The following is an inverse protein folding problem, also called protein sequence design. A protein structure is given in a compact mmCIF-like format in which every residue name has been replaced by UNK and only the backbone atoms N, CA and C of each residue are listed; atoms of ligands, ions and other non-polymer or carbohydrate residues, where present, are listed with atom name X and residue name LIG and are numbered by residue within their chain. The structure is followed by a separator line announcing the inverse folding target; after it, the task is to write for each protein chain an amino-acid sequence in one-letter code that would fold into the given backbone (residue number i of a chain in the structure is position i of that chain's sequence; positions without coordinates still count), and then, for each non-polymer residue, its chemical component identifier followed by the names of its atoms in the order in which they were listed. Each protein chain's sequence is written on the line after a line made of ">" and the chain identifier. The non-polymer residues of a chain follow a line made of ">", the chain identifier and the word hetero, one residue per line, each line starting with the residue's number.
data_IF_452998644141
#
_entry.id   IF_452998644141
#
_cell.length_a   1.000
_cell.length_b   1.000
_cell.length_c   1.000
_cell.angle_alpha   90.00
_cell.angle_beta   90.00
_cell.angle_gamma   90.00
#
_symmetry.space_group_name_H-M   'P 1'
#
loop_
_entity.id
_entity.type
_entity.pdbx_description
1 polymer ?
#
# COMPACT_ATOMS: atom_id res chain seq x y z
N UNK A 1 -13.45 20.42 11.53
CA UNK A 1 -12.20 20.79 10.33
C UNK A 1 -11.49 19.35 10.31
N UNK A 2 -11.20 18.28 11.29
CA UNK A 2 -10.25 17.89 11.77
C UNK A 2 -10.01 16.35 10.93
N UNK A 3 -10.49 16.33 9.95
CA UNK A 3 -10.42 14.70 9.22
C UNK A 3 -9.94 15.16 7.68
N UNK A 4 -9.36 16.37 7.79
CA UNK A 4 -8.27 16.64 6.46
C UNK A 4 -6.89 16.04 6.76
N UNK A 5 -6.31 16.32 8.02
CA UNK A 5 -4.73 16.02 8.41
C UNK A 5 -4.37 14.24 7.96
N UNK A 6 -5.51 13.50 8.47
CA UNK A 6 -5.54 11.77 8.38
C UNK A 6 -6.10 11.64 7.20
N UNK A 7 -6.84 12.18 6.04
CA UNK A 7 -7.06 12.03 5.02
C UNK A 7 -5.97 12.16 3.75
N UNK A 8 -5.39 13.76 4.05
CA UNK A 8 -4.23 14.17 3.56
C UNK A 8 -2.86 12.64 3.86
N UNK A 9 -2.60 12.42 4.17
CA UNK A 9 -1.37 11.63 4.85
C UNK A 9 -1.27 9.98 4.10
N UNK A 10 -3.01 9.77 4.49
CA UNK A 10 -3.46 8.43 3.42
C UNK A 10 -2.96 8.64 1.85
N UNK A 11 -3.45 9.81 1.28
CA UNK A 11 -3.43 9.90 -0.10
C UNK A 11 -1.84 9.87 -0.30
N UNK A 12 -1.02 10.76 0.41
CA UNK A 12 0.49 11.00 0.23
C UNK A 12 1.30 9.67 0.48
N UNK A 13 0.78 8.74 1.22
CA UNK A 13 1.27 7.53 1.73
C UNK A 13 1.24 6.47 0.19
N UNK A 14 -0.18 6.59 0.00
CA UNK A 14 -0.89 5.80 -0.85
C UNK A 14 0.34 6.12 -2.53
N UNK A 15 0.22 7.61 -3.01
CA UNK A 15 1.04 8.38 -4.07
C UNK A 15 1.90 8.01 -3.83
N UNK A 16 3.22 8.26 -2.60
CA UNK A 16 4.51 7.84 -2.38
C UNK A 16 4.94 6.28 -2.59
N UNK A 17 3.91 5.72 -2.48
CA UNK A 17 3.82 3.81 -2.60
C UNK A 17 3.87 3.70 -4.37
N UNK A 18 3.05 4.06 -4.59
CA UNK A 18 2.49 4.16 -6.38
C UNK A 18 4.30 4.93 -7.21
N UNK A 19 5.00 5.90 -6.39
CA UNK A 19 5.85 6.51 -7.38
C UNK A 19 7.39 5.99 -6.90
N UNK A 20 7.22 5.03 -5.66
CA UNK A 20 8.38 3.73 -5.30
C UNK A 20 8.26 2.85 -6.54
N UNK A 21 7.34 2.37 -6.78
CA UNK A 21 6.92 0.98 -7.30
C UNK A 21 6.92 1.51 -9.15
N UNK A 22 6.92 2.61 -9.54
CA UNK A 22 7.17 2.92 -10.87
C UNK A 22 8.36 3.83 -10.94
N UNK A 23 9.20 3.84 -10.18
CA UNK A 23 10.88 4.58 -9.98
C UNK A 23 11.61 2.96 -10.22
N UNK A 24 11.17 1.94 -9.43
CA UNK A 24 11.44 0.58 -9.41
C UNK A 24 11.54 -0.11 -11.01
N UNK A 25 10.22 0.63 -11.39
CA UNK A 25 10.69 -0.16 -13.28
C UNK A 25 10.98 0.75 -13.92
N UNK A 26 11.17 2.17 -13.87
CA UNK A 26 11.47 2.78 -14.38
C UNK A 26 13.13 3.03 -14.80
N UNK A 27 13.78 2.94 -13.64
CA UNK A 27 15.23 2.84 -12.69
C UNK A 27 16.36 1.19 -13.10
N UNK A 28 15.07 0.33 -13.22
CA UNK A 28 16.18 -1.02 -12.90
C UNK A 28 16.65 -1.23 -11.89
N UNK A 29 17.20 -2.58 -11.07
CA UNK A 29 17.33 -2.83 -9.98
C UNK A 29 18.75 -1.65 -9.61
N UNK A 30 19.17 -1.01 -10.66
CA UNK A 30 20.96 -0.59 -10.58
C UNK A 30 20.62 1.18 -9.85
N UNK A 31 19.64 1.57 -9.16
CA UNK A 31 19.26 2.82 -8.57
C UNK A 31 17.95 2.43 -7.58
N UNK A 32 18.04 1.23 -7.17
CA UNK A 32 17.33 1.21 -5.99
C UNK A 32 16.67 2.23 -5.02
N UNK A 33 17.69 2.76 -4.64
CA UNK A 33 17.86 3.68 -3.50
C UNK A 33 16.48 5.05 -3.47
N UNK A 34 16.23 5.70 -4.64
CA UNK A 34 15.34 6.41 -4.74
C UNK A 34 13.60 5.68 -4.60
N UNK A 35 13.66 4.57 -5.06
CA UNK A 35 12.34 3.64 -4.87
C UNK A 35 12.12 3.00 -3.36
N UNK A 36 13.53 3.13 -2.63
CA UNK A 36 13.30 2.61 -0.78
C UNK A 36 13.26 4.00 0.05
N UNK A 37 13.97 4.79 -0.87
CA UNK A 37 13.55 6.30 0.28
C UNK A 37 12.01 6.71 -0.55
N UNK A 38 11.45 6.64 -1.52
CA UNK A 38 9.90 6.79 -1.62
C UNK A 38 9.14 6.08 -1.00
N UNK A 39 9.35 4.51 -0.37
CA UNK A 39 8.70 3.43 -0.14
C UNK A 39 8.65 3.86 1.57
N UNK A 40 9.86 4.52 2.02
CA UNK A 40 10.18 4.36 3.67
C UNK A 40 9.25 5.90 3.63
N UNK A 41 9.61 6.55 2.95
CA UNK A 41 8.23 8.10 3.25
C UNK A 41 7.08 7.74 3.04
N UNK A 42 6.59 6.70 2.10
CA UNK A 42 4.92 6.36 2.26
C UNK A 42 4.64 5.65 3.41
N UNK A 43 5.51 4.70 3.88
CA UNK A 43 5.27 4.22 4.63
C UNK A 43 5.44 4.87 6.52
N UNK A 44 6.21 5.82 6.40
CA UNK A 44 6.45 6.70 7.76
C UNK A 44 4.98 7.42 7.29
N UNK A 45 4.64 8.25 6.04
CA UNK A 45 3.31 8.98 5.98
C UNK A 45 1.94 7.75 6.78
N UNK A 46 1.77 6.66 5.93
CA UNK A 46 1.13 5.44 6.66
C UNK A 46 0.99 5.22 8.20
N UNK A 47 2.23 5.49 9.03
CA UNK A 47 2.44 5.45 10.60
C UNK A 47 1.88 6.91 10.97
N UNK A 48 2.16 7.85 10.35
CA UNK A 48 1.61 9.12 10.62
C UNK A 48 0.25 8.82 10.42
N UNK A 49 -0.32 8.53 9.25
CA UNK A 49 -2.27 8.50 9.52
C UNK A 49 -2.46 7.22 10.65
N UNK A 50 -2.09 6.87 10.64
CA UNK A 50 -2.84 5.64 11.82
C UNK A 50 -2.56 6.40 13.03
N UNK A 51 -1.11 7.40 13.87
CA UNK A 51 -1.29 8.13 14.76
C UNK A 51 -2.60 8.87 14.94
N UNK A 52 -2.34 9.79 13.76
CA UNK A 52 -3.54 11.25 13.34
C UNK A 52 -5.20 9.83 13.83
N UNK A 53 -5.78 8.50 13.27
CA UNK A 53 -6.22 8.24 13.15
C UNK A 53 -6.67 7.78 14.92
N UNK A 54 -6.09 7.40 15.47
CA UNK A 54 -6.29 7.09 16.92
C UNK A 54 -6.28 8.13 17.77
N UNK A 55 -5.29 9.29 16.98
CA UNK A 55 -5.90 10.77 18.19
C UNK A 55 -7.07 11.29 17.61
N UNK A 56 -7.68 11.59 16.53
CA UNK A 56 -8.92 12.36 15.83
C UNK A 56 -9.95 11.24 16.21
N UNK A 57 -9.91 10.29 16.21
CA UNK A 57 -10.96 9.26 15.56
C UNK A 57 -10.62 8.23 16.72
N UNK A 58 -9.91 7.58 17.12
CA UNK A 58 -10.21 6.76 18.45
C UNK A 58 -10.18 6.85 19.75
N UNK A 59 -9.92 8.30 20.53
CA UNK A 59 -8.98 8.55 21.41
C UNK A 59 -8.22 8.17 22.13
N UNK A 60 -7.27 7.66 21.69
CA UNK A 60 -6.27 6.37 21.88
C UNK A 60 -7.10 5.09 22.42
N UNK A 61 -8.16 4.68 22.44
CA UNK A 61 -8.71 3.65 22.82
C UNK A 61 -8.85 2.44 21.89
N UNK A 62 -8.57 1.33 21.72
CA UNK A 62 -8.22 -0.17 20.84
C UNK A 62 -9.71 -0.26 20.93
N UNK A 63 -10.44 -0.30 21.91
CA UNK A 63 -11.90 -1.02 21.61
C UNK A 63 -12.58 -0.27 20.71
N UNK A 64 -12.57 0.86 21.24
CA UNK A 64 -13.18 1.70 19.88
C UNK A 64 -12.65 1.76 18.80
N UNK A 65 -11.45 1.84 18.77
CA UNK A 65 -10.85 1.48 17.11
C UNK A 65 -11.60 0.47 16.18
N UNK A 66 -11.65 -0.57 17.23
CA UNK A 66 -12.44 -2.09 16.48
C UNK A 66 -14.20 -1.71 16.41
N UNK A 67 -14.56 -1.54 17.25
CA UNK A 67 -16.45 -1.00 17.36
C UNK A 67 -16.33 -0.08 16.57
N UNK A 68 -15.91 0.80 15.76
CA UNK A 68 -15.63 2.12 15.00
C UNK A 68 -15.64 1.20 13.22
N UNK A 69 -14.72 0.41 13.49
CA UNK A 69 -14.06 -0.39 11.98
C UNK A 69 -15.67 -1.76 11.89
N UNK A 70 -15.30 -2.19 13.20
CA UNK A 70 -16.36 -3.15 12.61
C UNK A 70 -18.21 -2.44 12.22
N UNK A 71 -18.48 -1.46 13.02
CA UNK A 71 -19.79 -0.52 12.07
C UNK A 71 -19.38 -0.09 10.83
N UNK A 72 -18.25 0.54 10.59
CA UNK A 72 -18.15 0.84 9.18
C UNK A 72 -18.36 0.15 8.03
N UNK A 73 -17.45 -1.41 8.61
CA UNK A 73 -16.99 -3.17 7.72
C UNK A 73 -19.01 -3.02 7.74
N UNK A 74 -19.82 -3.13 8.50
CA UNK A 74 -21.29 -3.57 8.64
C UNK A 74 -22.18 -2.37 7.47
N UNK A 75 -21.55 -1.53 7.95
CA UNK A 75 -22.34 -0.47 6.44
C UNK A 75 -22.04 -0.68 5.21
N UNK A 76 -21.59 -1.52 4.67
CA UNK A 76 -20.51 -1.44 3.74
C UNK A 76 -20.73 -2.97 3.53
N UNK A 77 -20.53 -4.02 3.84
CA UNK A 77 -20.40 -5.30 3.64
C UNK A 77 -21.92 -6.20 4.55
N UNK A 78 -22.50 -5.34 5.33
CA UNK A 78 -23.40 -5.78 5.95
C UNK A 78 -23.05 -7.31 7.17
N UNK A 79 -21.76 -7.05 7.29
CA UNK A 79 -20.74 -8.18 7.87
C UNK A 79 -20.60 -7.51 9.02
N UNK A 80 -20.54 -7.34 10.48
CA UNK A 80 -19.72 -6.53 11.85
C UNK A 80 -18.50 -7.02 11.86
N UNK A 81 -17.43 -6.87 11.16
CA UNK A 81 -15.90 -7.28 11.24
C UNK A 81 -15.21 -6.42 11.53
N UNK A 82 -14.56 -6.39 12.77
CA UNK A 82 -13.16 -4.99 13.07
C UNK A 82 -12.09 -5.58 12.23
N UNK A 83 -12.12 -6.79 11.79
CA UNK A 83 -10.96 -7.48 11.05
C UNK A 83 -10.29 -6.37 10.24
N UNK A 84 -10.81 -5.51 9.78
CA UNK A 84 -9.85 -4.35 8.94
C UNK A 84 -8.95 -3.58 9.37
N UNK A 85 -8.95 -3.44 10.89
CA UNK A 85 -7.93 -2.97 11.64
C UNK A 85 -7.04 -3.93 11.64
N UNK A 86 -6.76 -5.03 11.72
CA UNK A 86 -5.67 -6.19 12.26
C UNK A 86 -5.19 -5.90 10.67
N UNK A 87 -6.47 -5.88 9.86
CA UNK A 87 -5.27 -6.08 8.26
C UNK A 87 -4.55 -4.90 8.08
N UNK A 88 -4.85 -3.82 8.53
CA UNK A 88 -4.56 -2.11 8.52
C UNK A 88 -3.09 -2.53 9.01
N UNK A 89 -2.96 -3.02 10.22
CA UNK A 89 -1.30 -3.82 10.78
C UNK A 89 -0.41 -4.51 10.17
N UNK A 90 -1.10 -5.47 9.49
CA UNK A 90 -0.33 -6.64 8.87
C UNK A 90 -0.17 -5.40 7.19
N UNK A 91 -0.90 -4.74 7.45
CA UNK A 91 -0.54 -3.88 5.61
C UNK A 91 0.72 -2.99 5.89
N UNK A 92 0.77 -2.41 7.52
CA UNK A 92 1.99 -1.76 7.49
C UNK A 92 2.98 -2.45 7.50
N UNK A 93 3.06 -4.10 8.20
CA UNK A 93 4.19 -5.06 9.00
C UNK A 93 4.72 -5.44 7.50
N UNK A 94 4.14 -5.57 6.44
CA UNK A 94 4.19 -6.28 5.26
C UNK A 94 5.37 -4.98 4.28
N UNK A 95 4.66 -4.01 4.39
CA UNK A 95 5.37 -2.83 3.82
C UNK A 95 6.76 -2.42 4.31
N UNK A 96 6.42 -2.54 6.03
CA UNK A 96 7.86 -2.66 6.70
C UNK A 96 8.88 -3.61 6.09
N UNK A 97 8.54 -4.69 5.96
CA UNK A 97 9.48 -6.01 5.48
C UNK A 97 9.64 -5.78 3.99
N UNK A 98 8.32 -5.39 3.08
CA UNK A 98 9.49 -4.81 1.99
C UNK A 98 10.41 -3.75 1.82
N UNK A 99 10.57 -2.93 2.66
CA UNK A 99 11.30 -2.05 2.75
C UNK A 99 12.36 -2.36 3.28
N UNK A 100 12.51 -3.02 4.50
CA UNK A 100 13.43 -3.32 4.75
C UNK A 100 14.32 -4.39 3.56
N UNK A 101 13.53 -5.06 3.21
CA UNK A 101 14.01 -6.43 2.18
C UNK A 101 14.70 -5.88 1.02
N UNK A 102 14.08 -4.91 0.57
CA UNK A 102 14.79 -3.58 -0.35
C UNK A 102 16.18 -2.76 -0.15
N UNK A 103 16.47 -2.63 1.14
CA UNK A 103 17.72 -2.04 1.68
C UNK A 103 18.83 -3.21 2.28
N UNK A 104 18.26 -4.13 2.44
CA UNK A 104 19.62 -5.11 2.57
C UNK A 104 19.74 -5.75 0.91
N UNK A 105 19.50 -5.01 0.17
CA UNK A 105 19.58 -5.70 -1.51
C UNK A 105 21.40 -6.36 -1.81
N UNK A 106 22.11 -5.87 -0.80
CA UNK A 106 23.20 -6.62 -1.19
C UNK A 106 23.13 -8.39 -1.15
N UNK A 107 22.70 -8.69 0.21
CA UNK A 107 22.42 -10.10 0.34
C UNK A 107 21.41 -10.91 -0.07
N UNK A 108 20.09 -10.64 -0.17
CA UNK A 108 18.92 -11.58 -0.42
C UNK A 108 18.15 -11.37 -1.88
N UNK A 109 19.37 -10.41 -3.45
CA UNK A 109 17.87 -10.45 -4.79
C UNK A 109 18.26 -12.22 -5.12
N UNK A 110 19.06 -13.01 -4.68
CA UNK A 110 19.05 -14.11 -5.43
C UNK A 110 17.63 -15.56 -5.19
N UNK A 111 16.78 -15.32 -4.22
CA UNK A 111 16.20 -16.40 -3.64
C UNK A 111 14.32 -16.31 -3.34
N UNK A 112 13.87 -15.29 -3.46
CA UNK A 112 12.79 -14.63 -3.34
C UNK A 112 12.04 -15.27 -4.55
N UNK A 113 10.68 -16.40 -4.04
CA UNK A 113 10.40 -16.84 -4.92
C UNK A 113 9.53 -16.34 -5.95
N UNK A 114 9.11 -16.05 -6.87
CA UNK A 114 8.15 -15.10 -7.47
C UNK A 114 6.42 -15.14 -7.42
N UNK A 115 6.19 -16.49 -6.57
CA UNK A 115 5.19 -16.92 -5.90
C UNK A 115 4.60 -15.61 -4.24
N UNK A 116 5.81 -15.18 -3.99
CA UNK A 116 5.81 -14.92 -2.86
C UNK A 116 5.37 -13.45 -3.21
N UNK A 117 6.17 -12.51 -4.07
CA UNK A 117 6.06 -11.49 -4.67
C UNK A 117 4.74 -11.42 -4.97
N UNK A 118 3.78 -12.14 -5.90
CA UNK A 118 2.88 -12.16 -6.14
C UNK A 118 1.71 -11.91 -5.21
N UNK A 119 2.05 -12.75 -3.94
CA UNK A 119 1.03 -13.08 -3.26
C UNK A 119 1.13 -11.22 -2.12
N UNK A 120 2.26 -10.57 -2.21
CA UNK A 120 2.48 -9.86 -1.35
C UNK A 120 1.90 -8.38 -2.16
N UNK A 121 1.82 -8.41 -3.67
CA UNK A 121 1.30 -7.34 -4.70
C UNK A 121 -0.25 -7.63 -4.56
N UNK A 122 -0.86 -8.76 -4.51
CA UNK A 122 -2.14 -9.07 -4.50
C UNK A 122 -2.48 -8.58 -2.97
N UNK A 123 -1.67 -8.94 -2.16
CA UNK A 123 -2.37 -8.23 -0.74
C UNK A 123 -2.36 -6.30 -0.82
N UNK A 124 -1.09 -6.21 -1.14
CA UNK A 124 -1.45 -5.03 -1.39
C UNK A 124 -2.39 -4.36 -2.52
N UNK A 125 -2.63 -4.64 -3.38
CA UNK A 125 -3.88 -4.46 -4.03
C UNK A 125 -4.97 -4.22 -3.75
N UNK A 126 -5.25 -5.72 -3.01
CA UNK A 126 -6.75 -6.12 -2.09
C UNK A 126 -6.92 -4.88 -1.49
N UNK A 127 -5.80 -4.63 -0.41
CA UNK A 127 -5.83 -3.85 0.82
C UNK A 127 -6.25 -1.84 0.19
N UNK A 128 -5.20 -1.97 -1.17
CA UNK A 128 -5.06 -0.24 -1.61
C UNK A 128 -6.94 -0.80 -2.18
N UNK A 129 -7.22 -1.21 -2.63
CA UNK A 129 -8.68 -1.01 -3.85
C UNK A 129 -10.01 -1.45 -2.37
N UNK A 130 -9.73 -2.35 -1.45
CA UNK A 130 -10.54 -1.70 -0.44
C UNK A 130 -10.60 -0.42 0.40
N UNK A 131 -9.80 -0.06 0.36
CA UNK A 131 -9.28 1.34 1.54
C UNK A 131 -9.86 2.49 0.54
N UNK A 132 -9.37 2.63 -0.74
CA UNK A 132 -9.41 3.89 -1.74
C UNK A 132 -10.60 3.72 -2.43
N UNK A 133 -11.23 2.74 -2.59
CA UNK A 133 -12.57 2.43 -3.74
C UNK A 133 -13.52 1.72 -3.36
N UNK A 134 -13.40 0.95 -2.31
CA UNK A 134 -14.82 0.30 -1.95
C UNK A 134 -15.40 1.67 -0.72
N UNK A 135 -14.09 1.81 0.26
CA UNK A 135 -14.59 2.49 1.84
C UNK A 135 -14.57 4.31 1.31
N UNK A 136 -14.52 5.04 0.33
CA UNK A 136 -14.03 6.57 0.07
C UNK A 136 -15.48 7.15 -0.37
N UNK A 137 -15.21 7.97 -0.73
CA UNK A 137 -17.06 8.42 -1.16
C UNK A 137 -16.76 8.98 -2.75
N UNK A 138 -17.96 8.80 -3.64
CA UNK A 138 -17.87 8.16 -4.83
C UNK A 138 -16.76 9.15 -5.80
N UNK A 139 -16.22 11.07 -5.30
CA UNK A 139 -15.73 11.35 -6.31
C UNK A 139 -14.43 11.24 -5.54
N UNK A 140 -13.59 10.87 -4.80
CA UNK A 140 -12.64 10.20 -4.86
C UNK A 140 -12.07 8.77 -4.71
N UNK A 141 -13.19 7.93 -5.44
CA UNK A 141 -12.92 6.27 -5.44
C UNK A 141 -12.30 6.75 -6.84
N UNK A 142 -12.35 7.82 -8.14
CA UNK A 142 -12.05 8.58 -8.85
C UNK A 142 -9.87 8.16 -8.92
N UNK A 143 -9.86 8.58 -7.56
CA UNK A 143 -8.35 9.01 -7.49
C UNK A 143 -7.99 7.58 -6.72
N UNK A 144 -8.71 6.85 -6.07
CA UNK A 144 -8.50 5.30 -6.12
C UNK A 144 -8.17 4.24 -6.88
N UNK A 145 -9.15 4.53 -8.40
CA UNK A 145 -8.68 3.91 -9.44
C UNK A 145 -8.00 4.02 -10.27
N UNK A 146 -6.99 4.98 -10.31
CA UNK A 146 -6.08 5.77 -10.55
C UNK A 146 -4.93 5.66 -9.84
N UNK A 147 -4.59 5.41 -8.75
CA UNK A 147 -3.86 4.59 -8.01
C UNK A 147 -3.54 3.08 -8.20
N UNK A 148 -4.54 2.63 -8.63
CA UNK A 148 -4.34 0.97 -8.46
C UNK A 148 -4.46 0.81 -10.29
N UNK A 149 -4.68 1.68 -10.92
CA UNK A 149 -4.07 1.56 -12.20
C UNK A 149 -2.73 1.86 -12.45
N UNK A 150 -2.18 2.26 -11.90
CA UNK A 150 -0.35 3.24 -12.13
C UNK A 150 0.01 2.13 -11.03
N UNK A 151 -0.05 1.23 -10.38
CA UNK A 151 0.26 0.14 -9.63
C UNK A 151 0.14 -1.22 -10.72
N UNK A 152 -1.29 -1.36 -11.33
CA UNK A 152 -1.33 -2.39 -12.44
C UNK A 152 -0.19 -2.41 -13.73
N UNK A 153 0.13 -0.81 -13.72
CA UNK A 153 1.11 -0.73 -14.94
C UNK A 153 2.52 -1.11 -14.52
N UNK A 154 3.06 -0.94 -12.98
CA UNK A 154 4.23 -0.70 -12.33
C UNK A 154 4.52 -2.04 -13.00
N UNK A 155 3.52 -3.14 -12.45
CA UNK A 155 3.58 -4.38 -12.05
C UNK A 155 3.27 -5.61 -13.47
N UNK A 156 3.15 -4.61 -14.17
CA UNK A 156 3.35 -5.44 -15.69
C UNK A 156 4.48 -6.61 -15.98
N UNK A 157 4.10 -8.13 -16.75
CA UNK A 157 5.50 -8.60 -16.30
C UNK A 157 5.77 -7.75 -18.04
N UNK A 158 7.29 -7.44 -17.81
CA UNK A 158 8.37 -6.89 -18.69
C UNK A 158 7.96 -8.01 -19.99
N UNK A 159 7.74 -7.82 -20.99
CA UNK A 159 7.54 -8.63 -21.73
C UNK A 159 8.72 -8.13 -21.94
N UNK A 160 10.16 -9.64 -22.06
CA UNK A 160 11.59 -9.29 -22.96
C UNK A 160 10.99 -9.95 -24.25
N UNK A 161 11.20 -9.19 -24.96
CA UNK A 161 10.69 -9.48 -26.03
C UNK A 161 11.69 -10.04 -27.11
N UNK A 162 11.57 -11.39 -27.27
CA UNK A 162 13.03 -11.77 -27.58
C UNK A 162 13.33 -11.55 -28.97
N UNK A 163 14.60 -10.39 -29.19
CA UNK A 163 15.32 -10.21 -30.38
C UNK A 163 16.21 -10.98 -30.28
N UNK A 164 16.92 -12.02 -29.77
CA UNK A 164 17.68 -13.12 -29.86
C UNK A 164 17.73 -14.07 -30.71
N UNK A 165 16.90 -13.94 -31.34
CA UNK A 165 16.95 -15.63 -32.09
C UNK A 165 16.89 -15.53 -33.68
N UNK A 166 17.17 -14.18 -34.61
CA UNK A 166 17.50 -14.53 -35.76
C UNK A 166 19.49 -14.35 -36.08
N UNK A 167 19.83 -15.50 -35.58
CA UNK A 167 21.35 -15.37 -35.62
C UNK A 167 21.51 -15.66 -37.75
#
# INVERSE_FOLDING_TARGET
>A
MDDLPTRFSIWLALALFAAGQVSRRSLGAQNDSASVWFSALGLLAFVCHVILAFEFHYDWNHATALAKTAAQTEALTGVSSGNGLYLNYLFGLVWLAEVCGWTNSTARHTNRTNWIERAVRGFFLFMIVNGAVVFVDAPRRWLGMVVVSVLLYAWRPSTRTGQDQAA
#
